data_IF_313563936304
#
_entry.id   IF_313563936304
#
_cell.length_a   1.000
_cell.length_b   1.000
_cell.length_c   1.000
_cell.angle_alpha   90.00
_cell.angle_beta   90.00
_cell.angle_gamma   90.00
#
_symmetry.space_group_name_H-M   'P 1'
#
loop_
_entity.id
_entity.type
_entity.pdbx_description
1 polymer ?
#
# COMPACT_ATOMS: atom_id res chain seq x y z
N UNK A 1 13.26 11.63 -1.75
CA UNK A 1 12.28 10.47 -2.19
C UNK A 1 10.57 10.34 -2.40
N UNK A 2 10.03 10.37 -3.49
CA UNK A 2 8.62 10.12 -3.99
C UNK A 2 7.70 10.03 -2.87
N UNK A 3 7.21 11.00 -2.67
CA UNK A 3 5.95 10.94 -1.71
C UNK A 3 4.57 10.99 -2.58
N UNK A 4 3.95 9.79 -2.38
CA UNK A 4 2.50 10.22 -2.86
C UNK A 4 0.97 10.59 -2.10
N UNK A 5 0.42 11.05 -2.00
CA UNK A 5 -0.59 11.61 -0.82
C UNK A 5 -1.60 10.97 -2.09
N UNK A 6 -2.89 9.96 -1.46
CA UNK A 6 -3.96 9.92 -2.16
C UNK A 6 -5.23 10.03 -1.56
N UNK A 7 -6.16 9.84 -1.85
CA UNK A 7 -7.60 10.06 -1.28
C UNK A 7 -7.91 8.51 -1.39
N UNK A 8 -8.92 8.02 -0.51
CA UNK A 8 -9.23 6.50 -0.33
C UNK A 8 -10.53 5.97 -1.15
N UNK A 9 -11.11 7.54 -2.61
CA UNK A 9 -11.43 7.06 -2.63
C UNK A 9 -10.96 6.75 -4.36
N UNK A 10 -11.06 6.00 -5.17
CA UNK A 10 -11.67 4.48 -4.52
C UNK A 10 -10.67 3.76 -3.88
N UNK A 11 -11.62 2.64 -2.97
CA UNK A 11 -11.02 2.23 -1.52
C UNK A 11 -9.55 1.79 -1.82
N UNK A 12 -8.80 1.65 -3.51
CA UNK A 12 -7.79 1.16 -4.10
C UNK A 12 -6.87 2.11 -4.23
N UNK A 13 -5.67 2.73 -4.37
CA UNK A 13 -4.93 3.49 -5.10
C UNK A 13 -3.31 3.11 -5.28
N UNK A 14 -3.01 2.69 -6.38
CA UNK A 14 -1.54 2.48 -6.95
C UNK A 14 -0.44 3.74 -6.46
N UNK A 15 0.44 3.03 -5.78
CA UNK A 15 1.85 4.37 -5.63
C UNK A 15 2.58 4.35 -5.78
N UNK A 16 3.15 2.79 -6.21
CA UNK A 16 4.49 2.33 -7.00
C UNK A 16 3.75 1.16 -8.36
N UNK A 17 4.03 1.68 -9.62
CA UNK A 17 3.57 0.85 -10.65
C UNK A 17 4.90 -0.35 -10.73
N UNK A 18 4.43 -1.31 -10.97
CA UNK A 18 5.42 -2.93 -11.70
C UNK A 18 6.70 -2.19 -12.26
N UNK A 19 7.75 -2.58 -11.78
CA UNK A 19 9.06 -2.64 -12.38
C UNK A 19 10.15 -3.48 -12.41
N UNK A 20 10.19 -3.96 -13.43
CA UNK A 20 11.09 -5.18 -13.71
C UNK A 20 12.31 -5.02 -12.96
N UNK A 21 13.20 -5.61 -12.51
CA UNK A 21 14.60 -5.62 -11.36
C UNK A 21 14.09 -4.96 -9.84
N UNK A 22 13.28 -4.07 -9.71
CA UNK A 22 12.99 -3.19 -8.52
C UNK A 22 12.36 -4.03 -7.20
N UNK A 23 12.34 -3.60 -6.46
CA UNK A 23 12.05 -3.47 -5.28
C UNK A 23 11.17 -2.13 -4.99
N UNK A 24 10.17 -2.38 -4.69
CA UNK A 24 9.50 -1.12 -3.97
C UNK A 24 9.50 -1.14 -2.17
N UNK A 25 10.16 -0.57 -1.61
CA UNK A 25 9.92 -0.17 -0.28
C UNK A 25 9.51 1.20 0.30
N UNK A 26 8.11 1.01 1.16
CA UNK A 26 7.56 2.06 1.97
C UNK A 26 9.17 2.76 2.86
N UNK A 27 8.91 3.56 3.08
CA UNK A 27 9.87 4.75 3.93
C UNK A 27 9.19 5.67 5.01
N UNK A 28 7.60 5.98 4.56
CA UNK A 28 7.05 6.64 5.64
C UNK A 28 5.71 6.25 4.91
N UNK A 29 4.67 6.37 5.78
CA UNK A 29 3.38 6.21 5.45
C UNK A 29 2.64 7.25 6.60
N UNK A 30 1.82 8.09 6.44
CA UNK A 30 0.74 9.05 7.21
C UNK A 30 -0.77 8.43 6.90
N UNK A 31 -1.31 7.96 7.41
CA UNK A 31 -3.16 8.09 7.19
C UNK A 31 -4.00 8.75 7.76
N UNK A 32 -4.25 10.04 7.40
CA UNK A 32 -5.50 11.02 8.01
C UNK A 32 -6.74 10.05 7.81
N UNK A 33 -7.49 10.18 9.40
CA UNK A 33 -9.02 9.47 8.88
C UNK A 33 -9.52 10.98 10.00
N UNK A 34 -8.57 11.98 9.96
CA UNK A 34 -9.78 12.83 11.02
C UNK A 34 -10.80 13.65 10.42
N UNK A 35 -10.78 13.98 8.91
CA UNK A 35 -12.37 13.95 8.25
C UNK A 35 -13.13 12.76 7.79
N UNK A 36 -12.37 11.10 8.49
CA UNK A 36 -13.13 10.07 8.05
C UNK A 36 -14.21 10.32 8.35
N UNK A 37 -15.21 8.64 7.61
CA UNK A 37 -16.42 8.59 7.99
C UNK A 37 -17.08 7.74 8.91
N UNK A 38 -15.88 7.11 9.37
CA UNK A 38 -15.66 5.75 10.26
C UNK A 38 -14.22 5.36 10.74
N UNK A 39 -13.74 4.15 11.46
CA UNK A 39 -12.56 3.78 11.37
C UNK A 39 -12.20 2.75 10.61
N UNK A 40 -11.07 2.62 9.82
CA UNK A 40 -10.51 2.46 8.31
C UNK A 40 -9.23 1.15 8.48
N UNK A 41 -9.51 0.38 8.08
CA UNK A 41 -8.26 -0.57 8.10
C UNK A 41 -7.48 -0.43 6.56
N UNK A 42 -6.94 0.26 6.62
CA UNK A 42 -5.21 0.51 6.12
C UNK A 42 -4.57 -0.54 5.66
N UNK A 43 -4.20 -1.30 4.25
CA UNK A 43 -3.26 -1.97 4.18
C UNK A 43 -2.12 -1.94 2.98
N UNK A 44 -1.12 -1.83 3.17
CA UNK A 44 -0.04 -2.50 1.93
C UNK A 44 -0.28 -3.74 1.51
N UNK A 45 -0.54 -3.56 0.23
CA UNK A 45 -0.54 -4.84 -1.17
C UNK A 45 0.76 -4.93 -1.66
N UNK A 46 1.21 -5.98 -1.87
CA UNK A 46 1.84 -6.07 -3.18
C UNK A 46 0.97 -7.20 -4.46
N UNK A 47 1.35 -6.63 -5.28
CA UNK A 47 0.45 -6.88 -6.49
C UNK A 47 1.42 -7.61 -7.60
N UNK A 48 1.77 -8.59 -8.04
CA UNK A 48 2.74 -8.55 -8.82
C UNK A 48 2.45 -10.61 -9.72
N UNK A 49 2.57 -10.74 -10.63
CA UNK A 49 2.41 -11.61 -11.65
C UNK A 49 3.73 -12.77 -11.24
N UNK A 50 3.70 -13.91 -11.12
CA UNK A 50 4.70 -14.26 -10.71
C UNK A 50 5.74 -15.08 -11.97
N UNK A 51 6.55 -15.52 -11.89
CA UNK A 51 7.30 -15.96 -13.06
C UNK A 51 6.87 -17.21 -13.14
N UNK A 52 6.54 -17.96 -14.83
CA UNK A 52 6.32 -19.21 -15.38
C UNK A 52 7.44 -19.83 -14.68
N UNK A 53 6.81 -20.81 -13.74
CA UNK A 53 8.08 -21.85 -13.58
C UNK A 53 7.52 -23.22 -14.69
N UNK A 54 8.47 -24.49 -14.51
CA UNK A 54 8.02 -25.45 -15.97
C UNK A 54 6.74 -26.34 -15.31
N UNK A 55 6.18 -26.69 -16.26
CA UNK A 55 5.11 -27.17 -16.18
C UNK A 55 3.82 -26.55 -15.59
N UNK A 56 3.77 -25.38 -14.66
CA UNK A 56 2.79 -24.76 -14.21
C UNK A 56 2.10 -23.59 -15.21
N UNK A 57 0.32 -23.82 -14.62
CA UNK A 57 -0.08 -23.30 -16.02
C UNK A 57 0.06 -21.35 -15.95
N UNK A 58 -0.51 -20.77 -16.40
CA UNK A 58 -0.19 -19.61 -17.09
C UNK A 58 -0.32 -18.68 -15.75
N UNK A 59 1.03 -18.27 -15.18
CA UNK A 59 0.92 -17.71 -13.75
C UNK A 59 -0.11 -16.68 -13.70
N UNK A 60 -1.00 -16.29 -12.76
CA UNK A 60 -2.14 -15.01 -12.25
C UNK A 60 -1.74 -14.56 -12.06
N UNK A 61 -2.09 -13.04 -11.76
CA UNK A 61 -1.74 -12.06 -10.51
C UNK A 61 -1.84 -12.36 -9.45
N UNK A 62 -1.02 -12.12 -8.47
CA UNK A 62 -1.27 -12.71 -7.30
C UNK A 62 -0.79 -11.48 -6.40
N UNK A 63 -2.02 -11.16 -5.27
CA UNK A 63 -1.94 -10.22 -4.47
C UNK A 63 -1.78 -10.58 -2.86
N UNK A 64 -1.07 -9.81 -2.70
CA UNK A 64 -0.04 -9.77 -0.89
C UNK A 64 -0.27 -9.10 0.04
N UNK A 65 -1.24 -9.41 1.10
CA UNK A 65 -1.25 -8.24 2.18
C UNK A 65 0.25 -8.18 2.62
N UNK A 66 1.06 -6.89 2.58
CA UNK A 66 2.29 -6.72 3.46
C UNK A 66 1.95 -6.06 4.74
N UNK A 67 1.37 -5.47 4.58
CA UNK A 67 1.22 -4.58 5.81
C UNK A 67 -0.19 -4.42 6.05
N UNK A 68 -1.02 -4.28 7.42
CA UNK A 68 -1.77 -3.93 7.86
C UNK A 68 -2.03 -2.95 9.14
N UNK A 69 -2.92 -2.29 9.11
CA UNK A 69 -3.53 -1.32 10.81
C UNK A 69 -4.95 -0.85 10.06
N UNK A 70 -4.93 -0.43 11.83
CA UNK A 70 -6.55 0.11 11.86
C UNK A 70 -6.12 1.49 12.61
N UNK A 71 -7.04 2.31 11.84
CA UNK A 71 -6.89 3.76 12.19
C UNK A 71 -8.28 4.24 12.37
N UNK A 72 -8.40 4.76 13.98
CA UNK A 72 -9.83 5.54 14.37
C UNK A 72 -10.46 6.57 13.92
N UNK A 73 -11.46 6.67 13.14
CA UNK A 73 -12.12 8.19 12.79
C UNK A 73 -11.62 9.16 13.88
N UNK A 74 -10.97 10.37 13.15
CA UNK A 74 -10.27 11.34 14.13
C UNK A 74 -9.21 11.49 14.42
N UNK A 75 -8.48 10.27 14.04
CA UNK A 75 -7.25 10.47 14.29
C UNK A 75 -6.16 10.19 12.80
N UNK A 76 -5.12 11.04 13.15
CA UNK A 76 -3.98 10.95 12.56
C UNK A 76 -2.92 9.54 13.23
N UNK A 77 -2.43 8.88 11.91
CA UNK A 77 -1.50 7.85 12.50
C UNK A 77 -0.20 8.39 11.84
N UNK A 78 1.10 8.37 11.82
CA UNK A 78 2.06 8.72 11.26
C UNK A 78 2.91 7.58 11.90
N UNK A 79 3.78 6.77 10.86
CA UNK A 79 4.28 5.23 10.50
C UNK A 79 6.03 5.71 9.65
N UNK A 80 6.84 5.56 10.94
CA UNK A 80 8.59 5.66 10.54
C UNK A 80 8.75 4.28 9.37
N UNK A 81 10.25 4.57 8.56
CA UNK A 81 10.86 3.66 8.05
C UNK A 81 10.82 2.31 9.53
N UNK A 82 11.01 2.34 10.63
CA UNK A 82 11.12 1.52 11.65
C UNK A 82 9.84 0.65 11.71
N UNK A 83 8.97 1.48 11.69
CA UNK A 83 7.49 0.64 11.82
C UNK A 83 7.01 -0.11 10.54
N UNK A 84 7.79 0.42 9.38
CA UNK A 84 7.47 -0.41 7.62
C UNK A 84 8.76 -1.30 7.59
N UNK A 85 9.58 -1.86 8.90
CA UNK A 85 10.70 -2.41 8.40
C UNK A 85 10.57 -3.78 8.21
N UNK A 86 10.85 -4.21 7.08
CA UNK A 86 10.50 -5.53 6.45
C UNK A 86 9.11 -5.60 5.31
N UNK A 87 8.52 -4.43 5.27
CA UNK A 87 7.70 -4.41 3.96
C UNK A 87 7.65 -3.89 3.32
N UNK A 88 8.66 -5.09 1.83
CA UNK A 88 8.93 -5.28 0.20
C UNK A 88 7.83 -5.64 -0.22
N UNK A 89 7.64 -4.67 -1.46
CA UNK A 89 6.59 -5.08 -2.30
C UNK A 89 7.90 -5.53 -3.69
N UNK A 90 7.34 -6.59 -4.39
CA UNK A 90 8.07 -7.18 -5.67
C UNK A 90 7.67 -6.63 -7.09
N UNK A 91 6.32 -6.70 -6.93
CA UNK A 91 5.46 -5.74 -8.18
C UNK A 91 4.90 -4.49 -7.91
N UNK A 92 4.08 -4.48 -8.45
CA UNK A 92 2.93 -3.16 -7.73
C UNK A 92 2.87 -3.03 -6.53
N UNK A 93 2.68 -1.92 -5.64
CA UNK A 93 2.52 -1.62 -4.25
C UNK A 93 1.38 -0.73 -4.70
N UNK A 94 0.40 -1.42 -4.05
CA UNK A 94 -1.19 -0.15 -3.48
C UNK A 94 -1.64 -0.13 -2.33
N UNK A 95 -1.93 0.88 -2.15
CA UNK A 95 -2.52 0.84 -0.44
C UNK A 95 -4.12 0.72 -0.81
N UNK A 96 -4.81 -0.05 -0.08
CA UNK A 96 -6.24 -0.53 0.47
C UNK A 96 -6.52 0.02 1.87
N UNK A 97 -8.03 0.69 1.43
CA UNK A 97 -8.96 0.74 2.48
C UNK A 97 -9.61 -0.23 2.77
N UNK A 98 -10.06 -0.29 3.93
CA UNK A 98 -11.90 -1.46 3.70
C UNK A 98 -13.13 -1.09 3.05
N UNK A 99 -13.11 0.08 3.68
CA UNK A 99 -14.73 0.61 2.56
C UNK A 99 -13.86 1.88 1.80
N UNK A 100 -14.11 2.77 0.61
CA UNK A 100 -14.05 4.17 -0.13
C UNK A 100 -14.38 4.92 0.70
N UNK A 101 -13.59 6.00 1.18
CA UNK A 101 -13.83 7.26 1.77
C UNK A 101 -12.90 8.93 1.22
N UNK A 102 -13.23 9.34 0.91
CA UNK A 102 -12.45 10.51 -0.08
C UNK A 102 -11.98 11.80 1.20
N UNK A 103 -12.59 11.35 2.02
CA UNK A 103 -12.24 12.17 3.55
C UNK A 103 -11.11 11.67 4.28
N UNK A 104 -10.28 10.26 3.86
CA UNK A 104 -9.33 9.58 4.73
C UNK A 104 -8.21 9.49 3.35
N UNK A 105 -7.30 10.53 3.97
CA UNK A 105 -5.75 10.36 2.91
C UNK A 105 -4.80 9.55 3.47
N UNK A 106 -4.37 8.78 2.52
CA UNK A 106 -3.06 8.15 2.94
C UNK A 106 -1.80 8.99 1.80
N UNK A 107 -0.62 9.12 3.17
CA UNK A 107 0.74 9.63 2.03
C UNK A 107 1.90 8.00 2.44
N UNK A 108 1.68 8.08 1.25
CA UNK A 108 3.10 6.86 1.42
C UNK A 108 4.37 7.65 0.68
N UNK A 109 5.67 7.56 1.77
CA UNK A 109 6.83 8.08 0.56
C UNK A 109 7.22 6.15 0.56
N UNK A 110 8.39 6.13 -0.47
CA UNK A 110 8.78 5.21 -0.69
C UNK A 110 10.15 5.18 -1.38
N UNK A 111 10.94 4.12 -1.94
CA UNK A 111 12.27 3.87 -2.52
C UNK A 111 12.01 2.54 -3.54
N UNK A 112 12.93 2.95 -4.43
CA UNK A 112 13.21 1.56 -5.18
C UNK A 112 14.79 1.59 -5.01
N UNK A 113 14.97 -0.08 -4.72
CA UNK A 113 15.84 -0.70 -4.47
C UNK A 113 16.28 -1.67 -5.53
#
# INVERSE_FOLDING_TARGET
MPSTVVAMDPSTAVIAADRADAVVIPTSMTIDNDGGGADRTIKIQDVFTPSVSNLVAIPSETTVDRFRITVIQGDIISLSEEDLKGVKCLGKMQVVSDLADSSCYVTVGYKHE
#
